data_IF_560825353849
#
_entry.id   IF_560825353849
#
_cell.length_a   1.000
_cell.length_b   1.000
_cell.length_c   1.000
_cell.angle_alpha   90.00
_cell.angle_beta   90.00
_cell.angle_gamma   90.00
#
_symmetry.space_group_name_H-M   'P 1'
#
loop_
_entity.id
_entity.type
_entity.pdbx_description
1 polymer ?
#
# COMPACT_ATOMS: atom_id res chain seq x y z
N UNK A 1 -31.86 38.22 -2.60
CA UNK A 1 -32.21 39.01 -2.42
C UNK A 1 -33.24 38.80 -1.67
N UNK A 2 -34.19 40.24 -1.33
CA UNK A 2 -35.54 39.64 -0.58
C UNK A 2 -36.44 39.01 -1.24
N UNK A 3 -36.22 38.97 -2.42
CA UNK A 3 -36.78 38.09 -3.92
C UNK A 3 -36.55 36.65 -3.39
N UNK A 4 -35.50 36.39 -3.05
CA UNK A 4 -35.16 34.75 -3.01
C UNK A 4 -36.23 33.89 -1.99
N UNK A 5 -36.22 34.80 -1.06
CA UNK A 5 -36.68 34.54 0.28
C UNK A 5 -38.55 34.67 0.51
N UNK A 6 -38.86 35.75 -0.64
CA UNK A 6 -40.33 35.60 -0.90
C UNK A 6 -40.80 34.55 -1.70
N UNK A 7 -39.75 34.17 -2.64
CA UNK A 7 -40.16 32.84 -3.45
C UNK A 7 -39.82 31.92 -3.05
N UNK A 8 -38.67 31.36 -1.91
CA UNK A 8 -38.67 30.37 -0.89
C UNK A 8 -39.76 30.40 -0.53
N UNK A 9 -40.50 31.15 0.48
CA UNK A 9 -42.00 31.00 1.19
C UNK A 9 -43.07 30.38 0.34
N UNK A 10 -43.00 30.62 -0.96
CA UNK A 10 -44.05 30.17 -1.77
C UNK A 10 -43.72 29.21 -2.91
N UNK A 11 -42.89 28.87 -3.02
CA UNK A 11 -42.59 27.69 -4.12
C UNK A 11 -41.58 26.10 -3.60
N UNK A 12 -41.94 25.23 -4.21
CA UNK A 12 -42.02 23.93 -3.81
C UNK A 12 -40.40 24.07 -3.17
N UNK A 13 -39.81 22.99 -2.08
CA UNK A 13 -38.77 22.80 -1.73
C UNK A 13 -38.13 22.08 -2.65
N UNK A 14 -36.84 21.85 -3.42
CA UNK A 14 -36.35 20.56 -4.36
C UNK A 14 -35.52 20.49 -3.72
N UNK A 15 -35.79 18.99 -2.61
CA UNK A 15 -35.10 18.36 -1.61
C UNK A 15 -34.12 17.17 -2.29
N UNK A 16 -34.80 16.65 -2.67
CA UNK A 16 -34.42 15.64 -3.94
C UNK A 16 -33.30 15.69 -4.81
N UNK A 17 -33.16 16.98 -5.86
CA UNK A 17 -32.63 17.85 -6.50
C UNK A 17 -31.36 18.49 -5.72
N UNK A 18 -31.76 18.68 -4.52
CA UNK A 18 -30.33 19.01 -4.20
C UNK A 18 -29.07 18.11 -3.46
N UNK A 19 -30.13 16.87 -3.11
CA UNK A 19 -29.45 15.42 -2.91
C UNK A 19 -28.64 15.09 -3.90
N UNK A 20 -29.11 15.01 -4.89
CA UNK A 20 -28.66 14.73 -6.55
C UNK A 20 -27.52 15.29 -6.66
N UNK A 21 -27.76 16.62 -6.26
CA UNK A 21 -26.88 17.91 -7.07
C UNK A 21 -25.53 17.71 -6.01
N UNK A 22 -25.47 17.28 -4.81
CA UNK A 22 -24.31 17.22 -3.99
C UNK A 22 -23.63 15.58 -3.89
N UNK A 23 -24.57 14.58 -4.97
CA UNK A 23 -23.81 13.55 -4.56
C UNK A 23 -22.92 13.76 -6.33
N UNK A 24 -23.22 14.25 -6.88
CA UNK A 24 -22.37 14.79 -8.25
C UNK A 24 -21.30 15.56 -7.63
N UNK A 25 -21.35 15.73 -6.55
CA UNK A 25 -20.14 16.55 -6.69
C UNK A 25 -18.81 15.54 -5.28
N UNK A 26 -19.56 14.14 -5.22
CA UNK A 26 -19.14 13.50 -4.82
C UNK A 26 -19.18 13.58 -3.45
N UNK A 27 -20.12 14.35 -2.58
CA UNK A 27 -20.03 14.58 -1.40
C UNK A 27 -21.35 13.19 -0.46
N UNK A 28 -20.24 11.95 0.54
CA UNK A 28 -21.01 10.86 0.50
C UNK A 28 -21.05 10.86 2.22
N UNK A 29 -21.05 11.66 2.73
CA UNK A 29 -21.14 12.36 4.12
C UNK A 29 -22.37 13.61 4.64
N UNK A 30 -23.36 13.43 4.87
CA UNK A 30 -24.16 14.41 5.02
C UNK A 30 -24.52 14.37 6.78
N UNK A 31 -24.72 15.64 7.43
CA UNK A 31 -24.79 16.08 8.96
C UNK A 31 -26.35 17.14 8.64
N UNK A 32 -26.81 16.71 9.83
CA UNK A 32 -28.14 17.28 9.94
C UNK A 32 -27.95 18.04 11.28
N UNK A 33 -28.15 19.58 11.20
CA UNK A 33 -28.60 20.45 11.86
C UNK A 33 -29.50 20.47 12.51
N UNK A 34 -30.46 19.50 13.12
CA UNK A 34 -32.04 19.66 13.87
C UNK A 34 -32.09 18.56 14.64
N UNK A 35 -33.35 19.15 15.49
CA UNK A 35 -33.68 18.30 16.41
C UNK A 35 -34.17 16.72 16.15
N UNK A 36 -34.41 15.98 15.17
CA UNK A 36 -35.17 14.87 15.27
C UNK A 36 -34.79 13.91 14.11
N UNK A 37 -33.87 14.76 13.33
CA UNK A 37 -33.00 14.12 12.25
C UNK A 37 -34.22 13.58 10.98
N UNK A 38 -34.98 13.83 10.70
CA UNK A 38 -36.12 14.09 9.66
C UNK A 38 -35.08 14.29 8.44
N UNK A 39 -34.57 15.08 8.17
CA UNK A 39 -33.81 15.17 6.85
C UNK A 39 -32.77 13.84 6.34
N UNK A 40 -32.18 13.15 7.64
CA UNK A 40 -31.27 12.00 7.44
C UNK A 40 -32.38 11.26 7.09
N UNK A 41 -33.12 10.84 7.47
CA UNK A 41 -34.29 10.10 6.60
C UNK A 41 -34.65 9.63 5.78
N UNK A 42 -35.00 11.22 5.28
CA UNK A 42 -35.67 11.35 3.87
C UNK A 42 -34.47 11.30 2.78
N UNK A 43 -33.09 11.63 3.08
CA UNK A 43 -32.69 11.73 2.47
C UNK A 43 -31.82 10.40 2.14
N UNK A 44 -31.71 9.49 2.71
CA UNK A 44 -31.31 7.81 2.92
C UNK A 44 -31.93 7.40 1.30
N UNK A 45 -33.44 7.95 1.11
CA UNK A 45 -34.27 7.61 -0.42
C UNK A 45 -33.45 8.55 -1.20
N UNK A 46 -33.02 9.02 -1.16
CA UNK A 46 -32.59 10.07 -2.30
C UNK A 46 -31.61 9.87 -3.02
N UNK A 47 -30.22 9.12 -2.54
CA UNK A 47 -29.33 9.15 -3.22
C UNK A 47 -28.42 7.55 -2.44
N UNK A 48 -27.12 7.55 -3.04
CA UNK A 48 -26.91 5.67 -3.07
C UNK A 48 -25.43 5.86 -2.11
N UNK A 49 -24.89 4.81 -1.32
CA UNK A 49 -23.74 4.76 -0.88
C UNK A 49 -23.16 5.85 0.06
N UNK A 50 -24.16 6.46 0.68
CA UNK A 50 -24.28 7.75 1.20
C UNK A 50 -24.44 7.37 2.76
N UNK A 51 -23.94 8.31 3.95
CA UNK A 51 -23.94 8.67 5.40
C UNK A 51 -24.94 9.84 5.61
N UNK A 52 -26.28 9.20 6.67
CA UNK A 52 -26.72 10.71 6.80
C UNK A 52 -26.91 10.70 8.47
N UNK A 53 -26.37 11.77 9.01
CA UNK A 53 -25.84 11.66 10.37
C UNK A 53 -26.81 12.66 11.44
N UNK A 54 -27.50 12.72 11.62
CA UNK A 54 -28.30 14.05 12.68
C UNK A 54 -27.63 14.19 13.95
N UNK A 55 -27.38 15.51 14.13
CA UNK A 55 -26.21 16.14 15.46
C UNK A 55 -27.19 15.64 16.47
N UNK A 56 -28.21 15.77 16.33
CA UNK A 56 -29.57 15.77 17.85
C UNK A 56 -30.44 14.95 17.19
N UNK A 57 -31.15 14.08 18.48
CA UNK A 57 -32.28 13.50 18.51
C UNK A 57 -33.13 13.77 19.44
N UNK A 58 -34.50 14.16 19.34
CA UNK A 58 -35.61 13.71 20.67
C UNK A 58 -35.63 12.59 21.31
N UNK A 59 -35.22 12.71 23.29
CA UNK A 59 -35.29 11.73 23.51
C UNK A 59 -34.14 11.66 24.02
N UNK A 60 -32.85 12.23 23.82
CA UNK A 60 -31.43 11.75 23.90
C UNK A 60 -30.83 12.93 24.24
N UNK A 61 -29.37 12.60 24.88
CA UNK A 61 -28.74 13.99 25.46
C UNK A 61 -27.94 14.43 24.83
N UNK A 62 -27.75 15.51 24.45
CA UNK A 62 -27.61 16.28 23.13
C UNK A 62 -26.06 16.20 23.04
N UNK A 63 -24.89 16.22 24.26
CA UNK A 63 -23.75 15.92 24.22
C UNK A 63 -23.48 14.38 23.96
N UNK A 64 -24.44 13.96 23.76
CA UNK A 64 -23.72 12.68 23.31
C UNK A 64 -24.05 12.20 22.01
N UNK A 65 -25.26 12.90 22.10
CA UNK A 65 -25.54 12.87 20.41
C UNK A 65 -24.77 13.86 19.26
N UNK A 66 -24.22 14.71 19.73
CA UNK A 66 -23.38 15.75 19.11
C UNK A 66 -21.50 14.72 18.85
N UNK A 67 -21.44 14.54 20.20
CA UNK A 67 -20.31 13.44 19.78
C UNK A 67 -20.21 12.35 18.94
N UNK A 68 -21.46 11.99 19.25
CA UNK A 68 -21.85 10.42 18.44
C UNK A 68 -21.56 10.74 17.09
N UNK A 69 -21.94 12.19 16.28
CA UNK A 69 -22.02 12.62 15.30
C UNK A 69 -21.28 12.80 14.45
N UNK A 70 -19.87 13.60 15.41
CA UNK A 70 -18.41 13.68 15.05
C UNK A 70 -17.64 12.48 14.75
N UNK A 71 -17.68 11.49 15.76
CA UNK A 71 -17.36 10.03 15.70
C UNK A 71 -17.20 9.57 14.78
N UNK A 72 -18.87 9.46 14.14
CA UNK A 72 -19.32 8.56 12.84
C UNK A 72 -18.81 9.64 11.95
N UNK A 73 -19.05 11.00 11.73
CA UNK A 73 -18.06 11.79 10.44
C UNK A 73 -16.66 11.61 10.01
N UNK A 74 -15.91 11.47 11.56
CA UNK A 74 -14.08 10.84 11.91
C UNK A 74 -13.88 9.84 11.13
N UNK A 75 -14.90 8.40 11.69
CA UNK A 75 -14.61 6.81 11.50
C UNK A 75 -14.84 6.91 9.14
N UNK A 76 -15.84 7.95 9.22
CA UNK A 76 -15.99 8.42 7.52
C UNK A 76 -14.81 9.08 7.14
N UNK A 77 -13.82 9.54 7.58
CA UNK A 77 -12.85 10.10 6.68
C UNK A 77 -13.37 11.57 6.76
N UNK A 78 -14.02 11.67 7.46
CA UNK A 78 -13.93 13.90 7.83
C UNK A 78 -13.48 13.91 9.18
N UNK A 79 -12.57 15.04 8.29
CA UNK A 79 -11.10 15.24 9.49
C UNK A 79 -11.86 16.76 10.20
N UNK A 80 -11.95 16.27 11.61
CA UNK A 80 -12.00 17.09 12.70
C UNK A 80 -11.46 17.79 13.72
N UNK A 81 -11.45 18.96 14.12
CA UNK A 81 -10.28 19.68 14.57
C UNK A 81 -10.61 19.31 16.23
N UNK A 82 -10.19 18.28 16.67
CA UNK A 82 -10.44 17.75 18.14
C UNK A 82 -9.37 18.81 18.97
N UNK A 83 -8.19 19.20 18.49
CA UNK A 83 -7.71 20.40 19.07
C UNK A 83 -8.69 21.91 19.41
N UNK A 84 -9.45 21.91 18.67
CA UNK A 84 -10.49 23.02 18.57
C UNK A 84 -12.14 22.58 19.64
N UNK A 85 -11.96 21.41 19.56
CA UNK A 85 -13.19 21.09 20.03
C UNK A 85 -12.95 20.84 22.14
N UNK A 86 -11.32 20.32 22.20
CA UNK A 86 -11.02 20.36 23.38
C UNK A 86 -10.51 21.53 24.34
N UNK A 87 -10.23 22.58 23.53
CA UNK A 87 -9.66 24.00 24.26
C UNK A 87 -10.25 24.27 25.19
N UNK A 88 -11.66 24.53 24.93
CA UNK A 88 -12.24 24.91 26.12
C UNK A 88 -12.85 24.11 27.55
N UNK A 89 -12.45 22.71 27.11
CA UNK A 89 -12.61 22.01 28.42
C UNK A 89 -11.32 22.06 29.15
N UNK A 90 -10.11 22.33 29.30
CA UNK A 90 -8.99 22.57 30.15
C UNK A 90 -8.48 20.84 30.26
N UNK A 91 -8.87 19.79 28.59
CA UNK A 91 -8.35 18.90 28.86
C UNK A 91 -6.71 18.57 28.58
N UNK A 92 -6.41 17.54 29.45
CA UNK A 92 -4.60 17.26 29.30
C UNK A 92 -4.43 16.23 28.44
N UNK A 93 -3.47 15.91 27.48
CA UNK A 93 -2.96 14.75 26.74
C UNK A 93 -2.85 14.12 28.04
N UNK A 94 -3.10 12.78 28.40
CA UNK A 94 -3.11 11.60 28.97
C UNK A 94 -1.96 10.28 27.80
N UNK A 95 -0.89 9.41 28.36
CA UNK A 95 -0.55 8.33 27.97
C UNK A 95 -1.14 7.80 27.77
N UNK A 96 -1.97 6.95 26.73
CA UNK A 96 -2.85 5.66 26.17
C UNK A 96 -1.72 4.43 25.79
N UNK A 97 -2.00 3.18 25.94
CA UNK A 97 -1.71 2.11 24.99
C UNK A 97 -1.12 2.66 23.94
N UNK A 98 0.16 1.95 24.00
CA UNK A 98 0.86 1.80 22.29
C UNK A 98 -0.45 1.17 20.99
N UNK A 99 -0.10 0.98 20.01
CA UNK A 99 -0.51 0.80 19.15
C UNK A 99 -0.33 -0.97 19.07
N UNK A 100 -1.81 -1.30 19.59
CA UNK A 100 -1.74 -3.45 19.52
C UNK A 100 -0.90 -3.95 17.95
N UNK A 101 0.29 -4.24 17.60
CA UNK A 101 0.81 -4.69 16.69
C UNK A 101 0.20 -6.13 16.51
N UNK A 102 -0.19 -6.47 15.48
CA UNK A 102 -0.31 -7.81 15.15
C UNK A 102 1.11 -8.44 14.97
N UNK A 103 1.82 -9.06 15.74
CA UNK A 103 3.38 -9.43 15.60
C UNK A 103 3.09 -10.82 14.80
N UNK A 104 3.66 -10.55 13.82
CA UNK A 104 4.54 -11.65 13.12
C UNK A 104 6.18 -11.95 13.28
N UNK A 105 6.58 -13.40 12.93
CA UNK A 105 7.82 -13.32 13.33
C UNK A 105 8.49 -13.65 11.94
N UNK A 106 9.31 -12.54 11.15
CA UNK A 106 10.08 -12.54 10.03
C UNK A 106 11.73 -12.62 10.60
N UNK A 107 12.38 -13.61 10.12
CA UNK A 107 13.51 -13.94 9.78
C UNK A 107 14.31 -13.98 8.64
N UNK A 108 15.37 -13.40 8.68
CA UNK A 108 16.32 -13.25 7.51
C UNK A 108 16.90 -14.54 7.45
N UNK A 109 16.06 -15.07 5.27
CA UNK A 109 16.77 -16.51 4.72
C UNK A 109 18.23 -16.18 5.01
N UNK A 110 19.22 -16.60 6.07
CA UNK A 110 20.65 -16.54 5.48
C UNK A 110 20.92 -17.69 4.84
N UNK A 111 20.71 -17.69 3.82
CA UNK A 111 21.38 -18.64 2.72
C UNK A 111 22.68 -18.57 3.18
N UNK A 112 23.21 -19.75 3.74
CA UNK A 112 25.21 -19.67 3.46
C UNK A 112 25.24 -19.44 2.30
N UNK A 113 26.22 -18.71 2.43
CA UNK A 113 26.82 -18.37 0.93
C UNK A 113 27.66 -19.74 0.41
N UNK A 114 26.68 -20.87 -0.17
CA UNK A 114 27.02 -21.76 -0.85
C UNK A 114 28.21 -21.22 -1.43
N UNK A 115 29.39 -21.50 -1.47
CA UNK A 115 29.89 -21.37 -2.88
C UNK A 115 28.88 -21.63 -4.20
N UNK A 116 28.89 -20.44 -5.30
CA UNK A 116 28.68 -20.93 -6.15
C UNK A 116 28.67 -22.01 -6.94
N UNK A 117 27.35 -23.48 -6.04
CA UNK A 117 27.93 -24.17 -7.36
C UNK A 117 27.13 -24.16 -9.01
N UNK A 118 27.46 -23.52 -9.75
CA UNK A 118 27.38 -23.26 -10.89
C UNK A 118 27.27 -24.57 -11.43
N UNK A 119 26.00 -25.26 -10.72
CA UNK A 119 25.07 -26.07 -11.53
C UNK A 119 23.79 -26.04 -11.65
N UNK A 120 23.70 -25.19 -12.37
CA UNK A 120 22.35 -25.54 -13.49
C UNK A 120 22.62 -24.49 -14.46
N UNK A 121 22.95 -24.76 -15.77
CA UNK A 121 22.44 -24.33 -17.17
C UNK A 121 22.94 -24.00 -18.26
N UNK A 122 23.82 -23.29 -17.94
CA UNK A 122 25.12 -23.29 -19.64
C UNK A 122 25.15 -24.88 -20.00
N UNK A 123 24.65 -25.19 -20.55
CA UNK A 123 25.01 -26.03 -21.87
C UNK A 123 26.11 -26.14 -22.65
N UNK A 124 27.20 -27.60 -22.54
CA UNK A 124 28.40 -27.15 -23.04
C UNK A 124 28.20 -26.13 -24.24
N UNK A 125 27.01 -26.47 -25.17
CA UNK A 125 26.72 -25.66 -26.57
C UNK A 125 26.52 -24.70 -26.25
N UNK A 126 25.52 -23.94 -25.29
CA UNK A 126 25.29 -22.78 -24.79
C UNK A 126 26.80 -21.61 -24.57
N UNK A 127 27.75 -22.19 -23.79
CA UNK A 127 29.00 -21.96 -23.69
C UNK A 127 29.66 -21.47 -24.95
N UNK A 128 29.94 -22.89 -25.74
CA UNK A 128 30.25 -22.58 -27.11
C UNK A 128 29.49 -21.39 -28.09
N UNK A 129 28.51 -21.45 -28.28
CA UNK A 129 27.23 -20.49 -28.77
C UNK A 129 28.46 -19.06 -28.34
N UNK A 130 28.02 -18.62 -27.39
CA UNK A 130 28.33 -17.49 -26.71
C UNK A 130 29.58 -16.79 -26.81
N UNK A 131 30.45 -17.62 -26.44
CA UNK A 131 32.06 -17.75 -26.98
C UNK A 131 32.21 -17.19 -28.64
N UNK A 132 31.82 -17.89 -29.17
CA UNK A 132 31.82 -17.40 -31.21
C UNK A 132 31.54 -16.41 -30.71
N UNK A 133 30.44 -15.74 -30.36
CA UNK A 133 29.68 -14.18 -30.59
C UNK A 133 30.45 -13.27 -29.88
N UNK A 134 31.12 -13.93 -28.38
CA UNK A 134 32.10 -12.53 -28.27
C UNK A 134 33.58 -12.28 -28.85
N UNK A 135 33.70 -13.51 -29.40
CA UNK A 135 34.84 -13.77 -30.28
C UNK A 135 35.00 -12.74 -31.52
N UNK A 136 33.56 -12.77 -31.93
CA UNK A 136 33.21 -12.51 -33.83
C UNK A 136 33.62 -13.68 -34.63
N UNK A 137 33.69 -14.95 -33.81
CA UNK A 137 34.26 -15.95 -34.92
C UNK A 137 32.70 -16.49 -35.73
N UNK A 138 32.81 -16.23 -36.75
CA UNK A 138 31.42 -15.63 -37.59
C UNK A 138 31.60 -17.66 -38.02
N UNK A 139 32.58 -18.57 -38.52
CA UNK A 139 32.77 -19.39 -38.91
C UNK A 139 32.41 -20.60 -38.00
N UNK A 140 33.08 -20.24 -36.73
CA UNK A 140 32.46 -21.27 -35.31
C UNK A 140 31.10 -20.83 -34.92
N UNK A 141 30.39 -19.63 -35.17
CA UNK A 141 28.83 -19.71 -35.10
C UNK A 141 28.34 -20.40 -35.77
N UNK A 142 28.78 -19.73 -37.17
CA UNK A 142 27.96 -20.52 -38.23
C UNK A 142 27.98 -22.85 -38.36
N UNK A 143 28.66 -22.84 -37.90
CA UNK A 143 29.27 -24.92 -37.18
C UNK A 143 28.16 -25.14 -36.27
N UNK A 144 27.79 -24.01 -35.12
CA UNK A 144 27.41 -24.21 -34.12
C UNK A 144 25.80 -23.99 -34.46
N UNK A 145 25.47 -23.36 -35.26
CA UNK A 145 23.93 -23.24 -35.50
C UNK A 145 23.44 -23.84 -36.74
N UNK A 146 24.23 -24.59 -37.52
CA UNK A 146 24.20 -25.26 -38.46
C UNK A 146 23.59 -23.99 -39.59
N UNK A 147 24.34 -23.37 -39.74
CA UNK A 147 23.52 -22.53 -40.85
C UNK A 147 25.02 -21.89 -42.09
N UNK A 148 23.88 -22.10 -43.36
CA UNK A 148 24.97 -21.74 -44.40
C UNK A 148 25.24 -20.19 -44.76
N UNK A 149 24.48 -19.19 -44.23
CA UNK A 149 24.49 -17.75 -44.05
C UNK A 149 25.50 -17.27 -43.72
N UNK A 150 26.72 -16.84 -43.55
CA UNK A 150 27.87 -15.87 -42.56
C UNK A 150 27.53 -14.68 -42.65
N UNK A 151 26.50 -14.19 -44.45
CA UNK A 151 26.04 -12.85 -44.43
C UNK A 151 25.33 -12.16 -43.47
N UNK A 152 24.12 -12.88 -43.31
CA UNK A 152 23.43 -12.49 -42.03
C UNK A 152 23.74 -12.48 -40.54
N UNK A 153 25.15 -13.31 -40.63
CA UNK A 153 25.35 -13.50 -38.99
C UNK A 153 26.33 -12.06 -39.06
N UNK A 154 27.11 -11.53 -40.11
CA UNK A 154 28.15 -10.80 -39.63
C UNK A 154 27.29 -9.37 -39.21
N UNK A 155 26.06 -9.02 -39.39
CA UNK A 155 24.98 -7.72 -39.13
C UNK A 155 25.18 -7.96 -37.73
N UNK A 156 24.42 -9.53 -37.68
CA UNK A 156 23.60 -9.38 -35.65
C UNK A 156 24.58 -9.78 -34.81
N UNK A 157 25.97 -10.14 -35.26
CA UNK A 157 26.82 -11.08 -34.29
C UNK A 157 27.49 -9.20 -33.34
N UNK A 158 27.77 -8.14 -33.88
CA UNK A 158 28.45 -7.30 -33.08
C UNK A 158 27.08 -6.75 -32.24
N UNK A 159 26.28 -6.64 -33.00
CA UNK A 159 25.15 -6.31 -31.58
C UNK A 159 24.95 -7.03 -30.64
N UNK A 160 24.58 -8.68 -31.00
CA UNK A 160 24.48 -9.69 -29.33
C UNK A 160 26.16 -9.56 -28.60
N UNK A 161 26.96 -9.21 -29.15
CA UNK A 161 28.03 -9.10 -28.37
C UNK A 161 28.13 -8.19 -27.58
N UNK A 162 27.45 -6.62 -27.57
CA UNK A 162 27.19 -5.52 -26.98
C UNK A 162 26.46 -5.64 -26.36
N UNK A 163 25.64 -6.39 -26.63
CA UNK A 163 24.31 -6.64 -25.61
C UNK A 163 24.64 -7.78 -24.86
N UNK A 164 25.57 -8.99 -24.95
CA UNK A 164 26.26 -9.90 -23.71
C UNK A 164 27.01 -9.36 -22.71
N UNK A 165 27.90 -8.51 -22.86
CA UNK A 165 28.53 -7.49 -22.34
C UNK A 165 27.42 -6.69 -21.66
N UNK A 166 26.67 -5.53 -21.94
CA UNK A 166 26.06 -5.07 -20.96
C UNK A 166 25.39 -5.40 -20.39
N UNK A 167 24.68 -7.11 -20.74
CA UNK A 167 23.95 -8.17 -19.48
C UNK A 167 25.28 -8.08 -18.46
N UNK A 168 25.96 -8.74 -18.90
CA UNK A 168 26.94 -8.94 -17.98
C UNK A 168 27.48 -8.34 -16.95
N UNK A 169 27.40 -7.11 -16.91
CA UNK A 169 27.78 -5.76 -16.67
C UNK A 169 27.07 -5.27 -15.56
N UNK A 170 25.58 -5.50 -16.18
CA UNK A 170 24.52 -5.10 -14.79
C UNK A 170 24.06 -6.26 -14.02
N UNK A 171 24.71 -8.03 -14.15
CA UNK A 171 24.45 -8.57 -13.85
C UNK A 171 25.12 -8.73 -12.67
N UNK A 172 26.66 -8.35 -12.74
CA UNK A 172 27.85 -8.37 -12.12
C UNK A 172 27.39 -7.18 -11.23
N UNK A 173 26.63 -5.72 -11.29
CA UNK A 173 26.20 -4.69 -10.17
C UNK A 173 25.50 -5.03 -9.78
N UNK A 174 24.54 -5.83 -10.38
CA UNK A 174 22.78 -6.36 -9.14
C UNK A 174 22.85 -7.42 -8.54
N UNK A 175 24.41 -8.04 -8.86
CA UNK A 175 24.90 -9.42 -8.17
C UNK A 175 25.77 -8.68 -6.62
N UNK A 176 26.38 -7.42 -6.53
CA UNK A 176 26.72 -7.06 -5.74
C UNK A 176 25.44 -6.03 -4.74
N UNK A 177 24.35 -6.12 -4.43
CA UNK A 177 23.38 -5.88 -4.23
C UNK A 177 22.86 -7.17 -3.34
N UNK A 178 23.23 -6.66 -2.25
CA UNK A 178 22.75 -7.34 -0.67
C UNK A 178 20.65 -7.12 -0.99
N UNK A 179 20.33 -8.13 -1.30
CA UNK A 179 18.46 -8.20 -0.67
C UNK A 179 18.58 -9.22 0.26
N UNK A 180 17.86 -8.33 1.24
CA UNK A 180 17.06 -9.06 2.32
C UNK A 180 15.93 -9.27 1.91
N UNK A 181 15.69 -10.64 1.81
CA UNK A 181 14.08 -11.30 1.77
C UNK A 181 14.16 -11.44 2.62
N UNK A 182 12.83 -11.40 3.28
CA UNK A 182 12.11 -11.44 4.78
C UNK A 182 10.89 -12.66 4.17
N UNK A 183 11.61 -13.61 4.96
CA UNK A 183 10.56 -14.74 4.68
C UNK A 183 9.89 -15.26 5.72
N UNK A 184 8.61 -15.33 6.24
CA UNK A 184 7.57 -15.71 7.49
C UNK A 184 7.82 -16.80 7.80
N UNK A 185 8.50 -16.98 8.83
CA UNK A 185 8.77 -18.57 9.56
C UNK A 185 7.07 -18.54 10.29
N UNK A 186 6.73 -19.75 10.18
CA UNK A 186 5.26 -20.68 10.14
C UNK A 186 5.85 -21.50 11.54
N UNK A 187 5.03 -21.44 12.46
CA UNK A 187 5.02 -22.11 13.73
C UNK A 187 6.50 -23.28 14.25
N UNK A 188 7.52 -21.83 14.50
CA UNK A 188 8.30 -22.39 15.62
C UNK A 188 7.96 -22.63 16.93
N UNK A 189 7.76 -24.09 17.33
CA UNK A 189 7.48 -24.60 18.86
C UNK A 189 8.74 -24.21 19.01
N UNK A 190 8.48 -23.63 20.82
CA UNK A 190 9.63 -23.10 20.95
C UNK A 190 9.92 -24.20 21.97
N UNK A 191 11.10 -24.50 21.24
CA UNK A 191 12.12 -25.62 22.38
C UNK A 191 12.48 -24.61 23.40
N UNK A 192 12.29 -25.30 24.36
CA UNK A 192 12.91 -24.91 25.86
C UNK A 192 14.83 -25.34 25.48
N UNK A 193 15.06 -24.23 25.23
CA UNK A 193 16.77 -24.44 25.13
C UNK A 193 17.25 -24.71 26.69
N UNK A 194 18.07 -26.07 26.64
CA UNK A 194 18.91 -26.37 27.58
C UNK A 194 20.15 -26.31 27.71
N UNK A 195 21.14 -25.75 28.79
CA UNK A 195 22.09 -25.11 29.07
C UNK A 195 22.24 -24.06 29.07
N UNK A 196 23.81 -23.43 29.50
CA UNK A 196 24.13 -22.45 29.40
C UNK A 196 24.09 -21.15 28.34
N UNK A 197 23.06 -20.36 28.16
CA UNK A 197 23.46 -19.56 26.89
C UNK A 197 23.73 -17.85 26.94
N UNK A 198 24.27 -17.47 26.16
CA UNK A 198 24.81 -15.76 25.56
C UNK A 198 24.12 -15.31 25.39
N UNK A 199 22.94 -14.64 25.63
CA UNK A 199 22.07 -13.70 25.10
C UNK A 199 22.71 -12.30 24.82
N UNK A 200 22.53 -12.02 23.58
CA UNK A 200 22.96 -10.73 22.96
C UNK A 200 21.88 -9.55 23.55
N UNK A 201 22.06 -8.60 24.35
CA UNK A 201 20.74 -7.69 24.99
C UNK A 201 21.80 -6.31 24.06
N UNK A 202 20.42 -5.03 23.59
CA UNK A 202 21.04 -3.82 23.27
C UNK A 202 21.73 -3.18 24.08
N UNK A 203 22.84 -2.52 23.74
CA UNK A 203 23.20 -1.40 25.09
C UNK A 203 22.61 -0.53 25.15
N UNK A 204 21.07 -0.63 25.81
CA UNK A 204 20.03 0.56 26.62
C UNK A 204 18.92 -0.55 26.36
N UNK A 205 18.76 -1.20 28.20
CA UNK A 205 18.08 -0.73 29.19
C UNK A 205 16.88 -1.72 29.19
N UNK A 206 16.84 -2.60 30.36
CA UNK A 206 15.59 -3.66 30.32
C UNK A 206 14.76 -3.01 31.53
N UNK A 207 13.82 -2.33 31.32
CA UNK A 207 13.22 -2.02 32.57
C UNK A 207 11.70 -3.15 32.25
#
# INVERSE_FOLDING_TARGET
>A
SADYWVRHVREAVRFVDGMRALQDQGVTTYLELGPDGVLSAMGQDCVEDSAFVPVLRKDREEALTLVGALAEAHVRGVRIAWDAYFAPSGAVQVELPTYAFQHERYWPDTAPISPMTEESSASTSDRHFWDAVERGDLDALARTLDSADVGSLREVVPVLSSWRRQSRELSTVDSWRYRVVWKSVGGVVAESLSGGWLVVCAAGGVD
#
